data_IF_716939562014
#
_entry.id   IF_716939562014
#
_cell.length_a   1.000
_cell.length_b   1.000
_cell.length_c   1.000
_cell.angle_alpha   90.00
_cell.angle_beta   90.00
_cell.angle_gamma   90.00
#
_symmetry.space_group_name_H-M   'P 1'
#
loop_
_entity.id
_entity.type
_entity.pdbx_description
1 polymer ?
#
# COMPACT_ATOMS: atom_id res chain seq x y z
N UNK A 1 -15.00 -5.02 9.49
CA UNK A 1 -14.02 -4.56 8.14
C UNK A 1 -13.30 -5.89 8.47
N UNK A 2 -12.87 -5.97 7.35
CA UNK A 2 -11.80 -6.95 6.82
C UNK A 2 -11.20 -6.68 5.54
N UNK A 3 -10.42 -7.36 5.65
CA UNK A 3 -9.53 -7.49 4.49
C UNK A 3 -9.61 -8.19 3.65
N UNK A 4 -9.77 -8.12 1.74
CA UNK A 4 -9.79 -8.95 0.74
C UNK A 4 -9.01 -8.46 -0.46
N UNK A 5 -8.97 -9.36 -1.52
CA UNK A 5 -8.61 -8.89 -2.61
C UNK A 5 -9.66 -7.96 -3.58
N UNK A 6 -9.51 -7.28 -4.18
CA UNK A 6 -10.27 -6.38 -5.11
C UNK A 6 -10.64 -7.09 -6.40
N UNK A 7 -12.21 -6.84 -6.56
CA UNK A 7 -13.28 -6.88 -7.11
C UNK A 7 -13.28 -5.88 -7.84
N UNK A 8 -13.92 -6.40 -9.13
CA UNK A 8 -14.40 -5.26 -10.48
C UNK A 8 -15.50 -4.49 -9.89
N UNK A 9 -16.07 -4.65 -8.90
CA UNK A 9 -17.33 -3.74 -8.00
C UNK A 9 -16.40 -2.83 -6.79
N UNK A 10 -15.45 -3.09 -6.88
CA UNK A 10 -14.58 -1.80 -5.75
C UNK A 10 -14.28 -0.90 -6.47
N UNK A 11 -14.21 -0.68 -8.13
CA UNK A 11 -13.14 0.26 -8.58
C UNK A 11 -13.40 1.95 -8.15
N UNK A 12 -14.65 2.17 -8.53
CA UNK A 12 -15.39 2.80 -7.84
C UNK A 12 -15.32 3.57 -6.55
N UNK A 13 -15.25 2.98 -5.52
CA UNK A 13 -14.48 3.27 -4.61
C UNK A 13 -13.04 3.75 -4.05
N UNK A 14 -12.17 2.66 -4.47
CA UNK A 14 -10.60 3.06 -4.99
C UNK A 14 -10.81 4.16 -5.53
N UNK A 15 -11.29 4.28 -6.82
CA UNK A 15 -10.88 5.65 -7.40
C UNK A 15 -11.40 6.96 -6.88
N UNK A 16 -12.30 6.90 -6.23
CA UNK A 16 -13.06 8.07 -4.81
C UNK A 16 -12.11 8.00 -3.91
N UNK A 17 -11.35 7.29 -3.41
CA UNK A 17 -10.34 7.37 -2.52
C UNK A 17 -8.97 7.80 -3.35
N UNK A 18 -8.62 7.17 -4.46
CA UNK A 18 -7.20 7.68 -4.80
C UNK A 18 -7.12 9.22 -5.01
N UNK A 19 -8.22 9.68 -6.10
CA UNK A 19 -8.45 10.96 -7.02
C UNK A 19 -8.31 12.02 -5.35
N UNK A 20 -8.85 11.99 -3.92
CA UNK A 20 -8.75 12.56 -3.45
C UNK A 20 -7.34 12.70 -1.86
N UNK A 21 -6.90 11.69 -2.52
CA UNK A 21 -5.57 10.90 -1.53
C UNK A 21 -4.24 11.56 -2.32
N UNK A 22 -4.16 11.62 -3.54
CA UNK A 22 -3.02 12.01 -4.55
C UNK A 22 -3.23 13.19 -5.44
N UNK A 23 -2.20 14.03 -5.40
CA UNK A 23 -2.12 15.23 -6.41
C UNK A 23 -2.03 14.30 -7.81
N UNK A 24 -1.50 13.16 -7.95
CA UNK A 24 -1.05 12.61 -9.33
C UNK A 24 -2.03 11.55 -8.99
N UNK A 25 -3.22 11.37 -9.08
CA UNK A 25 -3.70 10.04 -8.92
C UNK A 25 -3.71 8.77 -10.25
N UNK A 26 -3.23 7.56 -9.56
CA UNK A 26 -3.51 6.43 -10.42
C UNK A 26 -5.08 6.88 -11.49
N UNK A 27 -4.86 6.63 -12.56
CA UNK A 27 -6.20 6.26 -13.76
C UNK A 27 -6.82 4.93 -13.15
N UNK A 28 -7.96 5.20 -14.03
CA UNK A 28 -8.84 4.05 -13.52
C UNK A 28 -8.35 2.55 -14.48
N UNK A 29 -7.49 3.29 -16.05
CA UNK A 29 -7.23 2.00 -16.44
C UNK A 29 -5.92 1.79 -15.70
N UNK A 30 -5.05 2.25 -15.53
CA UNK A 30 -3.92 1.39 -14.60
C UNK A 30 -4.25 0.58 -13.49
N UNK A 31 -5.44 0.81 -12.85
CA UNK A 31 -6.30 -0.39 -11.91
C UNK A 31 -6.26 -1.37 -12.90
N UNK A 32 -7.41 -0.95 -13.81
CA UNK A 32 -7.26 -2.27 -14.67
C UNK A 32 -6.83 -2.82 -15.24
N UNK A 33 -5.56 -2.48 -15.73
CA UNK A 33 -4.39 -2.94 -16.26
C UNK A 33 -3.31 -3.90 -15.35
N UNK A 34 -3.14 -3.35 -14.00
CA UNK A 34 -2.47 -3.89 -12.99
C UNK A 34 -3.33 -5.15 -12.44
N UNK A 35 -4.64 -5.15 -12.20
CA UNK A 35 -5.16 -6.57 -11.70
C UNK A 35 -5.35 -7.50 -12.00
N UNK A 36 -4.81 -8.33 -13.39
CA UNK A 36 -4.60 -9.54 -13.62
C UNK A 36 -3.21 -9.71 -13.69
N UNK A 37 -2.18 -8.48 -13.48
CA UNK A 37 -0.73 -9.36 -12.87
C UNK A 37 -0.68 -10.08 -12.13
N UNK A 38 0.43 -10.81 -12.30
CA UNK A 38 0.39 -12.25 -11.35
C UNK A 38 1.29 -11.80 -10.51
N UNK A 39 2.35 -10.65 -10.66
CA UNK A 39 3.04 -10.49 -9.14
C UNK A 39 2.54 -8.94 -8.59
N UNK A 40 1.06 -8.83 -9.14
CA UNK A 40 0.30 -7.90 -8.43
C UNK A 40 -0.90 -7.96 -7.33
N UNK A 41 -0.79 -7.55 -6.31
CA UNK A 41 -1.54 -7.85 -4.88
C UNK A 41 -2.61 -6.85 -4.93
N UNK A 42 -3.50 -6.30 -5.06
CA UNK A 42 -4.35 -4.93 -4.89
C UNK A 42 -5.37 -5.71 -3.89
N UNK A 43 -5.62 -4.96 -2.45
CA UNK A 43 -6.02 -5.51 -1.60
C UNK A 43 -7.17 -4.36 -1.42
N UNK A 44 -8.28 -4.35 -0.55
CA UNK A 44 -9.21 -3.70 -0.40
C UNK A 44 -10.01 -3.82 1.39
N UNK A 45 -9.58 -3.37 2.02
CA UNK A 45 -10.48 -3.03 3.43
C UNK A 45 -12.10 -2.37 3.01
N UNK A 46 -12.94 -3.53 3.53
CA UNK A 46 -14.22 -3.55 3.14
C UNK A 46 -14.46 -3.41 4.51
N UNK A 47 -15.91 -2.30 4.59
CA UNK A 47 -16.74 -2.46 5.86
C UNK A 47 -17.33 -3.33 5.56
N UNK A 48 -18.50 -3.33 6.47
CA UNK A 48 -19.41 -3.59 6.94
C UNK A 48 -20.96 -4.15 5.96
N UNK A 49 -21.09 -3.04 4.94
CA UNK A 49 -21.66 -2.86 3.82
C UNK A 49 -20.55 -3.53 2.32
N UNK A 50 -19.43 -3.97 2.82
CA UNK A 50 -18.80 -4.47 1.66
C UNK A 50 -18.45 -3.02 1.08
N UNK A 51 -18.45 -1.71 1.71
CA UNK A 51 -17.94 -0.37 0.87
C UNK A 51 -16.43 -0.71 1.11
N UNK A 52 -15.58 0.42 0.44
CA UNK A 52 -14.22 0.57 -0.01
C UNK A 52 -13.85 1.22 1.11
N UNK A 53 -12.96 0.73 2.37
CA UNK A 53 -12.55 1.96 3.35
C UNK A 53 -11.15 2.33 3.19
N UNK A 54 -10.26 1.58 2.94
CA UNK A 54 -9.23 1.54 1.96
C UNK A 54 -8.20 0.62 1.22
N UNK A 55 -7.60 0.86 0.96
CA UNK A 55 -6.70 -0.14 -0.38
C UNK A 55 -5.55 -0.58 -0.35
N UNK A 56 -4.72 -1.10 -1.38
CA UNK A 56 -3.41 -0.75 -1.04
C UNK A 56 -3.10 -2.04 -2.40
N UNK A 57 -2.12 -1.64 -3.13
CA UNK A 57 -1.63 -2.35 -4.17
C UNK A 57 -0.11 -2.14 -4.19
N UNK A 58 0.51 -4.09 -4.11
CA UNK A 58 1.67 -4.66 -3.93
C UNK A 58 1.92 -5.41 -4.67
N UNK A 59 3.18 -5.34 -5.44
CA UNK A 59 4.10 -5.91 -6.07
C UNK A 59 5.39 -7.30 -5.62
N UNK A 60 4.91 -8.31 -6.00
CA UNK A 60 6.26 -9.16 -5.39
C UNK A 60 6.77 -10.19 -6.75
N UNK A 61 7.97 -9.12 -6.68
CA UNK A 61 9.27 -9.61 -8.25
C UNK A 61 10.64 -10.23 -7.14
N UNK A 62 10.45 -11.40 -7.96
CA UNK A 62 12.17 -12.10 -7.60
C UNK A 62 12.50 -12.28 -6.49
N UNK A 63 11.72 -12.01 -5.22
CA UNK A 63 11.81 -12.32 -3.87
C UNK A 63 11.75 -11.07 -2.93
N UNK A 64 11.46 -10.11 -3.92
CA UNK A 64 11.53 -8.46 -3.20
C UNK A 64 9.96 -8.27 -3.52
N UNK A 65 9.28 -7.61 -2.08
CA UNK A 65 7.65 -6.97 -2.24
C UNK A 65 8.01 -5.42 -2.49
N UNK A 66 7.17 -4.36 -3.79
CA UNK A 66 7.06 -3.08 -3.21
C UNK A 66 5.58 -2.39 -2.99
N UNK A 67 5.52 -1.99 -1.83
CA UNK A 67 4.20 -1.21 -1.33
C UNK A 67 4.11 -0.16 -2.30
N UNK A 68 3.25 0.17 -3.68
CA UNK A 68 3.07 1.01 -4.29
C UNK A 68 2.24 2.13 -4.11
N UNK A 69 1.10 1.77 -3.62
CA UNK A 69 -0.04 2.26 -3.52
C UNK A 69 -0.60 2.11 -2.36
N UNK A 70 -1.22 2.81 -1.22
CA UNK A 70 -1.73 2.51 0.04
C UNK A 70 -2.37 4.06 -0.09
N UNK A 71 -3.88 3.66 0.05
CA UNK A 71 -4.75 4.69 0.84
C UNK A 71 -5.98 4.91 1.81
N UNK A 72 -6.31 5.21 2.79
CA UNK A 72 -7.50 5.08 3.59
C UNK A 72 -8.41 6.14 3.68
N UNK A 73 -9.79 6.39 3.26
CA UNK A 73 -10.84 7.21 2.78
C UNK A 73 -10.52 8.50 4.16
N UNK A 74 -10.93 9.24 3.82
CA UNK A 74 -10.48 10.75 4.62
C UNK A 74 -11.26 10.36 6.09
N UNK A 75 -12.68 10.04 5.86
CA UNK A 75 -13.66 9.89 7.49
C UNK A 75 -13.19 8.73 8.01
N UNK A 76 -12.25 7.67 7.71
CA UNK A 76 -11.97 6.45 8.20
C UNK A 76 -10.18 7.02 8.96
N UNK A 77 -10.25 7.88 8.56
CA UNK A 77 -8.42 7.72 9.26
C UNK A 77 -7.80 7.65 10.71
N UNK A 78 -7.20 7.44 10.69
CA UNK A 78 -6.97 7.16 12.36
C UNK A 78 -7.89 6.20 13.30
N UNK A 79 -8.57 5.15 12.35
CA UNK A 79 -9.13 3.96 12.87
C UNK A 79 -8.20 2.33 12.90
N UNK A 80 -7.00 2.40 11.98
CA UNK A 80 -6.08 1.75 12.41
C UNK A 80 -6.35 0.81 10.64
N UNK A 81 -6.94 1.37 9.70
CA UNK A 81 -7.36 0.44 8.18
C UNK A 81 -6.16 0.42 7.88
N UNK A 82 -5.06 1.66 7.71
CA UNK A 82 -3.85 1.49 7.28
C UNK A 82 -2.87 0.38 7.84
N UNK A 83 -2.84 0.36 9.41
CA UNK A 83 -2.15 -0.79 9.77
C UNK A 83 -2.46 -2.01 9.31
N UNK A 84 -3.73 -2.26 9.00
CA UNK A 84 -4.39 -3.40 8.85
C UNK A 84 -4.02 -4.18 7.40
N UNK A 85 -3.85 -3.13 6.20
CA UNK A 85 -3.43 -3.21 4.68
C UNK A 85 -1.77 -3.55 4.86
N UNK A 86 -1.05 -3.10 5.24
CA UNK A 86 0.14 -3.48 5.29
C UNK A 86 -0.08 -4.45 6.28
N UNK A 87 -0.32 -4.71 7.17
CA UNK A 87 -0.02 -5.89 8.08
C UNK A 87 -0.33 -7.32 7.26
N UNK A 88 -1.38 -7.09 6.53
CA UNK A 88 -2.09 -8.18 5.13
C UNK A 88 -0.65 -8.26 4.15
N UNK A 89 -0.36 -7.13 3.55
CA UNK A 89 0.82 -7.04 2.52
C UNK A 89 2.28 -7.75 2.69
N UNK A 90 2.84 -7.56 3.97
CA UNK A 90 3.29 -7.78 4.55
C UNK A 90 3.36 -9.72 4.86
N UNK A 91 2.04 -10.50 5.64
CA UNK A 91 1.67 -11.72 5.75
C UNK A 91 1.43 -12.42 4.04
N UNK A 92 1.22 -11.68 2.87
CA UNK A 92 1.12 -12.23 1.74
C UNK A 92 2.52 -11.99 1.26
N UNK A 93 2.93 -11.19 0.85
CA UNK A 93 4.66 -11.06 0.46
C UNK A 93 5.26 -12.77 1.12
N UNK A 94 5.37 -12.92 2.51
CA UNK A 94 6.21 -13.98 2.81
C UNK A 94 5.78 -14.93 2.56
N UNK A 95 4.09 -15.02 1.90
CA UNK A 95 3.88 -16.23 1.53
C UNK A 95 4.23 -16.18 0.28
N UNK A 96 4.63 -15.81 -0.61
CA UNK A 96 4.95 -15.28 -1.82
C UNK A 96 6.39 -15.72 -1.94
N UNK A 97 7.03 -15.86 -1.26
CA UNK A 97 8.47 -15.85 -0.65
C UNK A 97 9.34 -15.16 -0.52
N UNK A 98 8.86 -13.67 -0.54
CA UNK A 98 9.52 -12.48 -0.23
C UNK A 98 10.37 -12.54 1.10
N UNK A 99 11.50 -11.95 0.68
CA UNK A 99 12.47 -11.34 2.09
C UNK A 99 12.46 -10.46 2.16
N UNK A 100 12.30 -9.30 1.55
CA UNK A 100 12.16 -8.05 1.88
C UNK A 100 10.89 -7.21 1.21
N UNK A 101 10.13 -6.28 1.80
CA UNK A 101 9.17 -5.37 1.65
C UNK A 101 9.61 -3.85 1.48
N UNK A 102 9.70 -2.93 0.92
CA UNK A 102 9.89 -1.65 0.62
C UNK A 102 8.98 -0.79 -0.22
N UNK A 103 9.12 0.53 0.07
CA UNK A 103 8.39 1.88 -0.35
C UNK A 103 8.72 2.97 -0.44
N UNK A 104 8.23 3.25 -1.04
CA UNK A 104 8.32 5.04 -1.31
C UNK A 104 7.31 5.77 -0.35
N UNK A 105 8.04 6.66 0.74
CA UNK A 105 6.90 7.76 1.09
C UNK A 105 7.35 8.97 0.68
N UNK A 106 6.47 10.38 0.23
CA UNK A 106 6.66 11.62 0.32
C UNK A 106 7.78 12.13 2.04
N UNK A 107 8.70 12.73 1.60
CA UNK A 107 9.37 13.37 3.32
C UNK A 107 8.32 14.06 4.28
N UNK A 108 7.23 14.79 3.73
CA UNK A 108 6.70 15.30 4.66
C UNK A 108 5.64 14.82 5.40
N UNK A 109 5.38 13.50 4.84
CA UNK A 109 3.97 12.58 5.09
C UNK A 109 4.67 12.01 6.50
N UNK A 110 4.52 12.92 7.90
CA UNK A 110 5.65 12.19 9.44
C UNK A 110 4.45 11.31 9.45
N UNK A 111 2.88 11.02 9.49
CA UNK A 111 1.76 10.15 9.81
C UNK A 111 2.18 9.03 8.98
N UNK A 112 2.59 8.45 8.31
CA UNK A 112 3.06 7.60 7.37
C UNK A 112 4.27 6.90 7.68
N UNK A 113 5.43 7.71 7.97
CA UNK A 113 6.66 7.32 8.27
C UNK A 113 6.41 6.62 9.65
N UNK A 114 5.27 7.36 10.71
CA UNK A 114 5.66 6.98 11.79
C UNK A 114 5.04 5.39 11.88
N UNK A 115 3.82 5.31 11.34
CA UNK A 115 3.22 3.95 10.72
C UNK A 115 3.93 2.79 10.81
N UNK A 116 4.71 3.54 9.73
CA UNK A 116 6.08 2.19 8.92
C UNK A 116 6.89 1.64 9.77
N UNK A 117 7.36 2.98 10.39
CA UNK A 117 8.40 2.85 11.74
C UNK A 117 7.67 1.77 12.77
N UNK A 118 6.78 1.95 13.03
CA UNK A 118 5.68 0.94 14.07
C UNK A 118 5.81 -0.13 13.51
N UNK A 119 5.80 -0.46 12.26
CA UNK A 119 5.62 -1.96 12.22
C UNK A 119 6.97 -2.30 11.38
N UNK A 120 8.40 -1.97 12.24
CA UNK A 120 9.40 -2.77 11.83
C UNK A 120 10.39 -1.78 10.18
N UNK A 121 9.60 -1.44 9.86
CA UNK A 121 10.25 -0.58 8.41
C UNK A 121 11.43 0.42 9.04
N UNK A 122 12.13 0.27 8.38
CA UNK A 122 13.45 1.38 8.88
C UNK A 122 14.16 2.06 7.65
N UNK A 123 14.91 3.34 7.58
CA UNK A 123 15.37 4.10 6.17
C UNK A 123 16.30 3.81 5.94
N UNK A 124 16.06 3.81 4.38
CA UNK A 124 17.00 2.72 3.69
C UNK A 124 18.07 4.61 2.56
N UNK A 125 17.28 5.40 2.49
CA UNK A 125 17.75 6.29 1.67
C UNK A 125 16.50 7.15 1.21
N UNK A 126 16.77 8.22 -0.07
CA UNK A 126 16.38 8.88 -0.44
C UNK A 126 16.05 9.50 -1.40
N UNK A 127 15.44 9.65 -2.39
CA UNK A 127 15.17 9.49 -3.73
C UNK A 127 15.02 11.36 -3.90
N UNK A 128 15.59 11.66 -4.54
CA UNK A 128 15.97 13.30 -4.58
C UNK A 128 14.94 13.83 -5.76
N UNK A 129 13.40 14.57 -5.00
CA UNK A 129 12.89 14.93 -6.56
C UNK A 129 12.12 13.94 -7.18
N UNK A 130 11.78 13.09 -6.42
CA UNK A 130 11.34 11.78 -7.31
C UNK A 130 9.62 12.37 -7.37
N UNK A 131 8.52 12.97 -6.05
CA UNK A 131 7.31 13.01 -6.66
C UNK A 131 7.43 14.80 -7.72
N UNK A 132 7.39 14.48 -8.81
CA UNK A 132 7.57 15.81 -9.97
C UNK A 132 6.44 16.86 -9.89
N UNK A 133 5.26 16.36 -9.21
CA UNK A 133 4.41 17.36 -9.16
C UNK A 133 4.57 18.28 -8.21
N UNK A 134 5.36 17.92 -7.03
CA UNK A 134 5.61 19.42 -6.00
C UNK A 134 7.42 19.56 -5.75
N UNK A 135 7.85 18.34 -6.80
CA UNK A 135 9.32 18.43 -6.23
C UNK A 135 10.22 17.72 -5.18
N UNK A 136 9.24 17.09 -4.70
CA UNK A 136 9.36 16.38 -3.44
C UNK A 136 10.36 15.63 -2.95
N UNK A 137 11.28 15.10 -1.88
CA UNK A 137 11.61 14.00 -1.97
C UNK A 137 10.71 12.74 -1.46
N UNK A 138 11.51 11.50 -1.95
CA UNK A 138 10.68 10.61 -1.07
C UNK A 138 11.76 9.83 -0.57
N UNK A 139 11.10 9.10 0.97
CA UNK A 139 12.05 8.44 1.70
C UNK A 139 11.84 7.38 1.16
N UNK A 140 13.03 6.45 1.34
CA UNK A 140 12.97 4.82 0.92
C UNK A 140 12.57 4.02 2.23
N UNK A 141 11.57 3.31 2.92
CA UNK A 141 11.52 2.48 4.03
C UNK A 141 11.71 1.07 3.48
N UNK A 142 12.24 -0.09 4.36
CA UNK A 142 12.47 -1.37 4.04
C UNK A 142 12.33 -2.06 5.13
N UNK A 143 11.40 -3.32 4.97
CA UNK A 143 11.56 -4.35 6.18
C UNK A 143 11.93 -5.35 5.79
N UNK A 144 12.87 -6.02 6.38
CA UNK A 144 13.10 -7.30 6.20
C UNK A 144 11.52 -8.25 6.68
N UNK A 145 11.11 -9.42 5.38
CA UNK A 145 10.35 -9.89 5.65
C UNK A 145 10.70 -11.79 5.73
N UNK A 146 10.35 -12.25 7.33
CA UNK A 146 10.44 -13.36 7.55
C UNK A 146 9.18 -14.60 7.15
N UNK A 147 9.88 -16.01 7.23
CA UNK A 147 8.59 -16.93 6.57
C UNK A 147 7.72 -17.11 8.07
N UNK A 148 8.06 -16.26 9.53
CA UNK A 148 7.27 -16.25 10.14
C UNK A 148 6.19 -15.23 10.38
N UNK A 149 6.29 -14.35 9.01
CA UNK A 149 5.16 -13.45 8.64
C UNK A 149 4.27 -13.82 8.10
N UNK A 150 4.35 -14.65 7.54
CA UNK A 150 3.07 -15.63 6.99
C UNK A 150 2.10 -16.37 7.82
N UNK A 151 2.45 -16.34 9.32
CA UNK A 151 1.76 -17.33 9.91
C UNK A 151 0.44 -16.12 10.55
N UNK A 152 0.84 -14.58 10.87
CA UNK A 152 0.34 -13.89 10.92
C UNK A 152 -1.08 -13.05 10.73
#
# INVERSE_FOLDING_TARGET
MRIREIGPSDLDGVMAIEEVSFPTPWSRGMFIEDFPRDFSDTLVAAGTEDEVLGYSVCWTIAGESHLLNIAVHPSRRGEGIGRALVSECIRRSARAGASLIFLEVRAGNEAAKRLYRSMGFAFRGVRKGYYTDTGEDAVILDREVRKSDAAR
#
